data_IF_147384370534
#
_entry.id   IF_147384370534
#
_cell.length_a   1.000
_cell.length_b   1.000
_cell.length_c   1.000
_cell.angle_alpha   90.00
_cell.angle_beta   90.00
_cell.angle_gamma   90.00
#
_symmetry.space_group_name_H-M   'P 1'
#
loop_
_entity.id
_entity.type
_entity.pdbx_description
1 polymer ?
#
# COMPACT_ATOMS: atom_id res chain seq x y z
N UNK A 1 -34.00 -4.64 62.47
CA UNK A 1 -33.40 -3.35 63.61
C UNK A 1 -32.29 -3.74 64.03
N UNK A 2 -30.83 -2.82 64.06
CA UNK A 2 -31.43 -1.25 64.29
C UNK A 2 -30.22 -0.76 63.30
N UNK A 3 -30.47 0.63 62.95
CA UNK A 3 -29.36 1.37 61.98
C UNK A 3 -28.76 2.30 63.65
N UNK A 4 -27.24 2.26 63.14
CA UNK A 4 -26.91 3.33 64.29
C UNK A 4 -25.42 4.16 63.50
N UNK A 5 -25.95 5.08 62.11
CA UNK A 5 -25.30 6.03 62.08
C UNK A 5 -24.59 6.99 63.21
N UNK A 6 -23.16 7.17 62.77
CA UNK A 6 -22.43 8.12 63.34
C UNK A 6 -21.59 8.63 62.51
N UNK A 7 -22.33 10.12 62.34
CA UNK A 7 -20.68 11.00 61.51
C UNK A 7 -20.46 11.97 62.78
N UNK A 8 -19.06 11.72 62.66
CA UNK A 8 -18.30 12.98 63.41
C UNK A 8 -16.34 12.78 62.70
N UNK A 9 -16.21 14.12 62.45
CA UNK A 9 -15.26 14.98 62.26
C UNK A 9 -13.86 13.83 61.88
N UNK A 10 -13.22 14.67 61.04
CA UNK A 10 -11.91 14.79 60.50
C UNK A 10 -11.07 15.03 61.84
N UNK A 11 -9.80 14.77 61.96
CA UNK A 11 -8.72 15.62 62.66
C UNK A 11 -8.03 15.84 61.25
N UNK A 12 -8.04 17.23 61.15
CA UNK A 12 -6.33 17.68 60.63
C UNK A 12 -5.06 16.89 60.51
N UNK A 13 -4.66 16.23 59.84
CA UNK A 13 -3.14 15.84 60.00
C UNK A 13 -1.85 16.66 59.14
N UNK A 14 -1.40 17.67 60.21
CA UNK A 14 -0.23 18.32 58.97
C UNK A 14 1.04 17.14 58.84
N UNK A 15 1.57 17.24 57.39
CA UNK A 15 3.09 17.16 57.15
C UNK A 15 3.85 15.89 57.86
N UNK A 16 3.96 14.82 57.10
CA UNK A 16 5.41 14.37 57.20
C UNK A 16 5.86 14.00 55.81
N UNK A 17 6.88 14.39 55.44
CA UNK A 17 7.47 14.59 54.14
C UNK A 17 8.16 13.24 54.04
N UNK A 18 8.11 12.49 52.40
CA UNK A 18 8.86 11.39 52.47
C UNK A 18 9.31 12.12 51.20
N UNK A 19 10.81 11.90 50.57
CA UNK A 19 11.08 12.24 49.22
C UNK A 19 11.00 11.26 48.38
N UNK A 20 10.82 11.20 46.99
CA UNK A 20 11.27 11.00 45.94
C UNK A 20 11.18 9.49 45.53
N UNK A 21 10.32 8.52 45.09
CA UNK A 21 10.94 7.80 44.17
C UNK A 21 10.05 7.92 42.94
N UNK A 22 10.49 7.98 41.57
CA UNK A 22 9.38 8.46 40.78
C UNK A 22 8.17 7.68 40.29
N UNK A 23 7.11 7.61 40.10
CA UNK A 23 5.89 7.14 39.53
C UNK A 23 6.12 6.33 38.44
N UNK A 24 6.16 4.98 38.13
CA UNK A 24 5.96 4.40 36.71
C UNK A 24 4.89 5.36 35.51
N UNK A 25 4.89 6.13 34.79
CA UNK A 25 4.15 6.85 34.05
C UNK A 25 3.02 5.68 34.23
N UNK A 26 1.61 6.28 34.78
CA UNK A 26 0.54 5.39 34.65
C UNK A 26 -0.06 5.50 33.31
N UNK A 27 -0.38 4.77 32.68
CA UNK A 27 -1.01 4.58 31.49
C UNK A 27 -2.46 4.98 31.62
N UNK A 28 -2.85 6.10 31.02
CA UNK A 28 -3.94 6.97 31.45
C UNK A 28 -4.81 5.53 30.44
N UNK A 29 -6.33 5.89 31.12
CA UNK A 29 -7.20 5.32 29.89
C UNK A 29 -7.45 5.94 28.25
N UNK A 30 -7.00 5.35 28.00
CA UNK A 30 -7.24 5.60 26.34
C UNK A 30 -8.90 6.11 25.93
N UNK A 31 -8.54 7.62 25.61
CA UNK A 31 -9.68 8.12 25.91
C UNK A 31 -10.09 7.66 24.51
N UNK A 32 -11.97 8.07 23.86
CA UNK A 32 -12.30 7.39 22.70
C UNK A 32 -11.96 8.57 21.82
N UNK A 33 -11.34 9.87 21.91
CA UNK A 33 -10.57 10.88 21.54
C UNK A 33 -9.74 10.98 21.02
N UNK A 34 -8.63 10.32 21.64
CA UNK A 34 -7.59 9.12 21.32
C UNK A 34 -7.26 8.36 20.21
N UNK A 35 -8.31 7.47 20.85
CA UNK A 35 -8.58 6.44 19.81
C UNK A 35 -9.53 6.86 18.50
N UNK A 36 -10.10 7.84 18.39
CA UNK A 36 -10.68 8.62 16.99
C UNK A 36 -9.16 9.02 16.65
N UNK A 37 -8.10 9.58 16.91
CA UNK A 37 -7.26 10.16 16.28
C UNK A 37 -6.23 9.05 15.81
N UNK A 38 -6.08 8.14 16.36
CA UNK A 38 -5.16 7.34 15.89
C UNK A 38 -6.23 6.76 14.84
N UNK A 39 -7.37 5.92 14.83
CA UNK A 39 -8.24 5.95 13.45
C UNK A 39 -7.91 6.62 12.27
N UNK A 40 -8.44 7.78 12.65
CA UNK A 40 -8.00 9.25 11.61
C UNK A 40 -6.88 9.44 11.05
N UNK A 41 -5.69 9.40 11.81
CA UNK A 41 -4.09 8.83 11.69
C UNK A 41 -4.12 7.87 10.46
N UNK A 42 -4.67 6.68 11.30
CA UNK A 42 -4.42 5.15 10.50
C UNK A 42 -5.37 5.22 9.06
N UNK A 43 -6.55 5.87 8.94
CA UNK A 43 -7.91 6.19 8.16
C UNK A 43 -6.86 6.87 7.00
N UNK A 44 -6.33 7.95 7.29
CA UNK A 44 -5.71 9.06 6.40
C UNK A 44 -4.11 8.43 5.95
N UNK A 45 -3.41 7.29 6.47
CA UNK A 45 -2.78 6.46 6.26
C UNK A 45 -2.86 5.21 5.16
N UNK A 46 -4.31 4.88 5.65
CA UNK A 46 -5.04 4.15 4.77
C UNK A 46 -5.36 4.62 3.33
N UNK A 47 -5.53 6.11 3.53
CA UNK A 47 -5.85 6.79 2.14
C UNK A 47 -4.59 7.39 1.01
N UNK A 48 -3.33 7.67 1.74
CA UNK A 48 -2.28 8.00 1.16
C UNK A 48 -1.44 6.38 0.80
N UNK A 49 -1.93 5.40 1.12
CA UNK A 49 -1.75 3.74 1.18
C UNK A 49 -2.19 3.70 -0.18
N UNK A 50 -3.76 4.30 -0.83
CA UNK A 50 -4.66 4.04 -1.61
C UNK A 50 -4.00 4.86 -2.91
N UNK A 51 -3.04 5.83 -3.13
CA UNK A 51 -2.44 6.39 -4.22
C UNK A 51 -0.91 5.21 -3.95
N UNK A 52 -0.36 5.46 -2.78
CA UNK A 52 1.20 4.41 -3.30
C UNK A 52 0.39 2.78 -3.92
N UNK A 53 -0.77 2.46 -3.52
CA UNK A 53 -1.14 0.86 -4.19
C UNK A 53 -1.55 1.65 -5.78
N UNK A 54 -1.83 2.48 -5.90
CA UNK A 54 -2.37 3.31 -7.15
C UNK A 54 -1.02 3.35 -7.90
N UNK A 55 0.20 3.96 -7.26
CA UNK A 55 1.65 3.84 -7.32
C UNK A 55 2.66 2.50 -7.59
N UNK A 56 2.21 1.53 -7.15
CA UNK A 56 2.42 0.07 -7.04
C UNK A 56 2.26 -0.69 -7.96
N UNK A 57 1.15 -0.35 -8.29
CA UNK A 57 0.18 -1.63 -9.60
C UNK A 57 1.16 -0.54 -10.53
N UNK A 58 1.87 0.15 -10.55
CA UNK A 58 1.95 1.58 -11.57
C UNK A 58 4.02 1.51 -11.78
N UNK A 59 4.30 1.04 -10.61
CA UNK A 59 5.95 1.23 -10.66
C UNK A 59 6.21 0.51 -9.10
N UNK A 60 7.37 -0.29 -9.14
CA UNK A 60 8.84 0.52 -9.22
C UNK A 60 10.10 -0.55 -10.09
N UNK A 61 9.61 -1.39 -11.02
CA UNK A 61 10.63 -2.20 -11.48
C UNK A 61 10.65 -1.23 -12.95
N UNK A 62 11.97 -0.47 -13.31
CA UNK A 62 12.05 0.04 -14.48
C UNK A 62 11.51 -1.20 -15.34
N UNK A 63 12.39 -2.73 -15.03
CA UNK A 63 12.32 -3.49 -16.23
C UNK A 63 10.88 -3.96 -16.68
N UNK A 64 9.37 -3.69 -15.67
CA UNK A 64 8.39 -4.35 -15.46
C UNK A 64 7.24 -3.26 -16.41
N UNK A 65 7.18 -3.37 -17.38
CA UNK A 65 6.15 -2.57 -18.35
C UNK A 65 5.08 -3.18 -18.43
N UNK A 66 3.86 -2.15 -17.65
CA UNK A 66 2.46 -2.80 -18.24
C UNK A 66 2.06 -3.18 -19.69
N UNK A 67 2.58 -3.94 -20.12
CA UNK A 67 2.75 -4.17 -21.62
C UNK A 67 0.94 -4.78 -22.07
N UNK A 68 0.17 -5.33 -21.57
CA UNK A 68 -0.88 -5.15 -22.28
C UNK A 68 -1.80 -4.04 -22.56
N UNK A 69 -1.77 -2.99 -21.26
CA UNK A 69 -2.10 -1.53 -20.98
C UNK A 69 -1.50 -0.72 -22.14
N UNK A 70 -0.02 -1.05 -22.40
CA UNK A 70 0.28 -0.80 -23.45
C UNK A 70 -0.43 -1.64 -24.75
N UNK A 71 -0.26 -2.71 -25.73
CA UNK A 71 -1.24 -3.28 -26.66
C UNK A 71 -2.21 -2.27 -26.49
N UNK A 72 -2.90 -2.40 -25.28
CA UNK A 72 -4.63 -1.67 -25.44
C UNK A 72 -4.39 0.12 -26.08
N UNK A 73 -3.33 0.63 -25.69
CA UNK A 73 -3.26 1.89 -25.81
C UNK A 73 -2.92 2.34 -27.32
N UNK A 74 -2.30 1.84 -27.75
CA UNK A 74 -1.61 1.21 -29.02
C UNK A 74 -2.65 0.65 -30.44
N UNK A 75 -4.07 -0.12 -29.79
CA UNK A 75 -4.80 -0.92 -30.35
C UNK A 75 -5.33 -0.20 -32.03
N UNK A 76 -5.24 0.74 -32.23
CA UNK A 76 -5.96 1.58 -33.55
C UNK A 76 -4.11 1.58 -34.40
N UNK A 77 -2.95 1.34 -33.82
CA UNK A 77 -1.60 1.45 -34.56
C UNK A 77 -1.44 -0.25 -34.95
N UNK A 78 -1.53 -0.67 -33.71
CA UNK A 78 -1.48 -2.42 -33.79
C UNK A 78 -2.41 -3.14 -34.69
N UNK A 79 -3.85 -2.23 -35.07
CA UNK A 79 -4.96 -2.80 -36.10
C UNK A 79 -5.26 -3.83 -35.31
N UNK A 80 -5.59 -3.65 -33.83
CA UNK A 80 -6.12 -5.45 -33.45
C UNK A 80 -7.66 -5.18 -33.53
N UNK A 81 -8.21 -6.16 -33.45
CA UNK A 81 -9.66 -6.58 -33.75
C UNK A 81 -10.63 -6.74 -32.34
N UNK A 82 -11.79 -6.13 -32.19
CA UNK A 82 -12.35 -6.16 -31.53
C UNK A 82 -12.61 -7.09 -30.51
N UNK A 83 -12.21 -8.42 -31.05
CA UNK A 83 -11.81 -9.95 -30.36
C UNK A 83 -11.20 -9.90 -29.18
N UNK A 84 -9.47 -9.52 -29.78
CA UNK A 84 -8.33 -9.09 -29.84
C UNK A 84 -8.24 -7.98 -28.36
N UNK A 85 -8.96 -7.07 -28.74
CA UNK A 85 -8.89 -6.18 -27.75
C UNK A 85 -9.80 -6.69 -26.28
N UNK A 86 -11.24 -7.33 -26.53
CA UNK A 86 -11.60 -7.99 -25.10
C UNK A 86 -11.15 -8.86 -24.43
N UNK A 87 -10.12 -9.51 -25.41
CA UNK A 87 -9.40 -10.74 -24.74
C UNK A 87 -8.37 -10.08 -23.96
N UNK A 88 -7.11 -9.13 -24.12
CA UNK A 88 -6.54 -8.17 -23.79
C UNK A 88 -7.31 -8.07 -22.48
N UNK A 89 -8.33 -7.13 -22.72
CA UNK A 89 -9.06 -5.93 -21.84
C UNK A 89 -9.52 -7.35 -20.39
N UNK A 90 -9.95 -8.59 -20.82
CA UNK A 90 -9.84 -9.38 -19.84
C UNK A 90 -8.94 -9.98 -19.01
N UNK A 91 -7.69 -10.57 -19.82
CA UNK A 91 -6.83 -11.36 -19.35
C UNK A 91 -5.92 -10.04 -18.40
N UNK A 92 -5.75 -8.22 -18.73
CA UNK A 92 -5.38 -7.44 -17.48
C UNK A 92 -6.60 -7.14 -16.19
N UNK A 93 -7.82 -7.42 -16.55
CA UNK A 93 -8.68 -7.36 -15.64
C UNK A 93 -8.46 -8.64 -14.59
N UNK A 94 -8.67 -9.89 -15.41
CA UNK A 94 -8.34 -11.01 -14.38
C UNK A 94 -7.00 -11.11 -13.50
N UNK A 95 -5.72 -10.89 -13.82
CA UNK A 95 -4.73 -10.64 -13.15
C UNK A 95 -4.52 -9.37 -12.42
N UNK A 96 -5.42 -8.49 -12.51
CA UNK A 96 -5.28 -7.04 -11.56
C UNK A 96 -6.15 -7.53 -10.79
N UNK A 97 -7.52 -8.45 -10.57
CA UNK A 97 -8.25 -8.61 -9.23
C UNK A 97 -7.38 -10.22 -8.35
N UNK A 98 -6.31 -10.74 -9.49
CA UNK A 98 -5.28 -11.45 -8.49
C UNK A 98 -4.45 -11.19 -7.89
N UNK A 99 -3.97 -9.79 -8.43
CA UNK A 99 -2.60 -9.25 -7.82
C UNK A 99 -3.41 -8.28 -6.64
N UNK A 100 -4.57 -7.82 -6.82
CA UNK A 100 -5.19 -7.47 -5.51
C UNK A 100 -5.58 -8.15 -4.53
N UNK A 101 -5.26 -9.46 -4.28
CA UNK A 101 -5.71 -10.50 -3.39
C UNK A 101 -4.26 -10.70 -3.17
N UNK A 102 -3.50 -11.45 -3.95
CA UNK A 102 -2.02 -11.54 -3.36
C UNK A 102 -1.44 -10.32 -2.51
N UNK A 103 -1.81 -9.35 -2.93
CA UNK A 103 -0.92 -7.76 -2.53
C UNK A 103 -1.69 -8.03 -1.17
N UNK A 104 -2.72 -7.75 -0.83
CA UNK A 104 -3.28 -7.71 0.16
C UNK A 104 -2.97 -8.74 1.10
N UNK A 105 -2.97 -10.44 0.95
CA UNK A 105 -2.30 -11.52 1.43
C UNK A 105 -0.77 -10.99 2.28
N UNK A 106 -0.05 -10.25 1.12
CA UNK A 106 1.55 -10.06 1.35
C UNK A 106 1.76 -9.12 2.71
N UNK A 107 0.91 -7.97 2.40
CA UNK A 107 0.54 -7.09 3.50
C UNK A 107 0.23 -8.00 5.01
N UNK A 108 -0.94 -8.97 4.89
CA UNK A 108 -1.00 -9.03 5.82
C UNK A 108 0.35 -10.20 6.61
N UNK A 109 1.15 -10.51 5.70
CA UNK A 109 2.23 -11.50 6.28
C UNK A 109 3.44 -10.81 6.73
N UNK A 110 3.74 -9.14 5.91
CA UNK A 110 4.34 -8.22 6.73
C UNK A 110 3.91 -7.87 7.67
N UNK A 111 2.80 -7.74 8.29
CA UNK A 111 2.22 -7.12 9.14
C UNK A 111 2.15 -7.73 10.39
N UNK A 112 2.14 -9.32 10.01
CA UNK A 112 2.54 -10.09 11.18
C UNK A 112 3.97 -10.72 11.12
N UNK A 113 4.50 -10.59 10.59
CA UNK A 113 6.24 -10.35 10.73
C UNK A 113 6.68 -9.22 11.63
N UNK A 114 6.29 -8.03 11.43
CA UNK A 114 6.39 -7.05 12.14
C UNK A 114 5.84 -7.02 13.58
N UNK A 115 4.90 -7.90 14.12
CA UNK A 115 4.30 -8.09 15.15
C UNK A 115 5.16 -8.89 16.22
N UNK A 116 6.11 -10.19 14.81
CA UNK A 116 6.69 -11.09 15.70
C UNK A 116 7.75 -10.57 15.83
N UNK A 117 8.35 -9.89 15.45
CA UNK A 117 9.75 -9.25 15.47
C UNK A 117 9.81 -7.99 16.67
N UNK A 118 8.79 -8.06 17.53
CA UNK A 118 7.92 -7.18 18.42
C UNK A 118 8.31 -8.07 19.98
N UNK A 119 8.23 -9.21 20.11
CA UNK A 119 8.18 -10.20 20.93
C UNK A 119 9.83 -10.26 21.55
N UNK A 120 9.22 -10.18 23.21
CA UNK A 120 10.63 -10.44 23.58
C UNK A 120 10.71 -12.12 24.34
N UNK A 121 11.50 -13.37 23.78
CA UNK A 121 12.53 -13.44 23.38
C UNK A 121 11.82 -13.40 21.73
N UNK A 122 12.54 -13.17 20.50
CA UNK A 122 11.99 -13.11 19.32
C UNK A 122 11.54 -14.82 18.79
N UNK A 123 10.57 -15.26 18.41
CA UNK A 123 10.61 -16.56 18.00
C UNK A 123 10.88 -16.48 16.12
N UNK A 124 12.38 -16.85 16.45
CA UNK A 124 13.06 -16.98 14.79
C UNK A 124 12.91 -17.65 13.77
N UNK A 125 11.89 -18.84 14.37
CA UNK A 125 11.48 -20.23 13.76
C UNK A 125 9.86 -19.45 13.14
N UNK A 126 9.10 -18.83 13.94
CA UNK A 126 8.01 -17.54 13.48
C UNK A 126 8.11 -16.51 12.26
N UNK A 127 9.46 -16.25 12.12
CA UNK A 127 10.30 -14.96 11.76
C UNK A 127 10.25 -15.46 10.30
N UNK A 128 10.96 -16.36 10.54
CA UNK A 128 11.59 -17.23 9.18
C UNK A 128 10.39 -17.94 8.05
N UNK A 129 9.58 -18.37 8.66
CA UNK A 129 8.48 -18.50 7.93
C UNK A 129 7.49 -17.39 7.32
N UNK A 130 7.55 -16.45 8.23
CA UNK A 130 6.70 -15.45 7.74
C UNK A 130 7.89 -14.67 6.65
N UNK A 131 9.06 -14.73 6.37
CA UNK A 131 9.77 -13.82 5.62
C UNK A 131 9.49 -15.01 3.80
N UNK A 132 9.48 -16.52 4.60
CA UNK A 132 9.49 -17.10 3.43
C UNK A 132 7.82 -16.96 3.02
N UNK A 133 7.01 -17.18 3.59
CA UNK A 133 5.77 -16.64 2.85
C UNK A 133 5.78 -15.49 1.95
N UNK A 134 5.84 -14.33 2.68
CA UNK A 134 6.52 -13.01 1.86
C UNK A 134 6.75 -13.01 1.19
N UNK A 135 7.99 -13.71 0.70
CA UNK A 135 8.75 -13.69 -0.78
C UNK A 135 8.22 -14.58 -1.83
N UNK A 136 7.45 -15.90 -1.06
CA UNK A 136 6.81 -16.50 -2.11
C UNK A 136 5.74 -15.66 -2.49
N UNK A 137 4.89 -15.06 -2.31
CA UNK A 137 3.81 -14.24 -2.39
C UNK A 137 4.12 -13.10 -3.90
N UNK A 138 5.12 -12.51 -3.46
CA UNK A 138 6.21 -11.52 -4.70
C UNK A 138 6.68 -12.65 -5.06
N UNK A 139 6.87 -13.52 -5.21
CA UNK A 139 7.38 -14.50 -6.59
C UNK A 139 6.13 -14.78 -7.01
N UNK A 140 5.13 -15.36 -6.67
CA UNK A 140 3.83 -15.22 -7.28
C UNK A 140 3.07 -14.25 -8.15
N UNK A 141 3.64 -13.40 -7.84
CA UNK A 141 2.71 -12.11 -8.27
C UNK A 141 3.50 -11.99 -9.67
N UNK A 142 4.80 -11.52 -9.58
CA UNK A 142 5.72 -11.54 -10.74
C UNK A 142 5.50 -12.52 -11.88
N UNK A 143 5.62 -13.85 -11.00
CA UNK A 143 5.27 -15.19 -12.39
C UNK A 143 3.50 -15.30 -12.80
N UNK A 144 2.29 -14.75 -12.04
CA UNK A 144 1.24 -14.26 -12.71
C UNK A 144 1.66 -13.35 -13.82
N UNK A 145 2.31 -12.16 -13.57
CA UNK A 145 2.68 -11.34 -14.89
C UNK A 145 3.31 -11.36 -16.28
N UNK A 146 3.84 -11.73 -15.60
CA UNK A 146 5.03 -12.79 -17.22
C UNK A 146 4.24 -13.53 -17.74
N UNK A 147 3.34 -14.89 -17.06
CA UNK A 147 2.31 -15.94 -17.73
C UNK A 147 1.41 -14.99 -18.53
N UNK A 148 0.55 -14.05 -17.55
CA UNK A 148 -0.30 -12.91 -18.06
C UNK A 148 0.24 -12.10 -19.59
N UNK A 149 1.16 -11.50 -19.38
CA UNK A 149 1.73 -11.03 -21.04
C UNK A 149 1.99 -11.71 -21.55
N UNK A 150 3.03 -13.44 -21.96
CA UNK A 150 2.76 -13.75 -22.60
C UNK A 150 1.26 -14.34 -23.00
N UNK A 151 0.35 -14.54 -22.37
CA UNK A 151 -1.29 -14.79 -23.07
C UNK A 151 -1.60 -13.85 -23.25
N UNK A 152 -0.68 -12.27 -23.44
CA UNK A 152 -1.34 -11.44 -24.18
C UNK A 152 -0.86 -11.19 -25.55
N UNK A 153 0.74 -11.72 -25.55
CA UNK A 153 1.27 -11.76 -26.83
C UNK A 153 0.73 -12.44 -27.58
N UNK A 154 0.45 -14.04 -26.44
CA UNK A 154 -0.28 -14.96 -27.83
C UNK A 154 -1.40 -14.31 -28.57
N UNK A 155 -2.34 -13.72 -28.01
CA UNK A 155 -3.24 -12.95 -28.95
C UNK A 155 -2.97 -11.90 -30.40
N UNK A 156 -1.68 -11.88 -30.06
CA UNK A 156 -1.37 -10.87 -31.50
C UNK A 156 -0.84 -11.80 -32.48
N UNK A 157 -1.33 -11.38 -34.10
CA UNK A 157 -0.28 -12.36 -34.73
C UNK A 157 1.20 -11.32 -35.09
N UNK A 158 2.16 -12.34 -35.79
CA UNK A 158 3.63 -11.85 -35.76
C UNK A 158 3.86 -10.48 -36.15
N UNK A 159 2.36 -9.97 -37.20
CA UNK A 159 3.30 -8.72 -37.68
C UNK A 159 2.85 -7.79 -36.36
N UNK A 160 1.82 -7.97 -35.79
CA UNK A 160 1.39 -7.15 -35.15
C UNK A 160 2.61 -6.99 -33.79
N UNK A 161 3.43 -8.55 -33.40
CA UNK A 161 4.13 -8.53 -32.54
C UNK A 161 5.35 -7.49 -32.92
N UNK A 162 5.56 -7.63 -34.34
CA UNK A 162 6.79 -6.86 -34.94
C UNK A 162 6.86 -5.84 -34.26
N UNK A 163 5.67 -4.78 -34.94
CA UNK A 163 4.82 -3.54 -35.13
C UNK A 163 5.16 -2.82 -33.05
N UNK A 164 4.50 -3.81 -32.62
CA UNK A 164 4.81 -3.55 -31.07
C UNK A 164 6.48 -3.55 -30.79
N UNK A 165 7.40 -4.34 -31.33
CA UNK A 165 8.36 -4.35 -30.75
C UNK A 165 8.91 -3.18 -31.19
N UNK A 166 8.77 -2.37 -32.02
CA UNK A 166 9.27 -1.12 -32.46
C UNK A 166 8.70 0.02 -31.87
N UNK A 167 7.34 -0.21 -31.17
CA UNK A 167 6.73 0.84 -30.41
C UNK A 167 7.83 0.50 -28.90
N UNK A 168 8.14 -0.24 -28.81
CA UNK A 168 8.65 -0.34 -27.50
C UNK A 168 10.04 0.14 -27.51
N UNK A 169 10.55 0.01 -28.41
CA UNK A 169 12.28 0.69 -28.49
C UNK A 169 12.26 2.03 -29.08
N UNK A 170 11.53 3.09 -29.25
CA UNK A 170 11.31 4.02 -29.34
C UNK A 170 10.88 4.96 -27.84
N UNK A 171 11.78 5.74 -27.78
CA UNK A 171 11.55 6.76 -26.72
C UNK A 171 10.37 6.84 -26.24
N UNK A 172 10.05 6.51 -25.39
CA UNK A 172 8.81 6.83 -24.48
C UNK A 172 8.80 8.89 -24.57
N UNK A 173 7.40 9.42 -25.22
CA UNK A 173 7.97 11.13 -24.70
C UNK A 173 7.48 10.81 -23.44
N UNK A 174 8.35 11.66 -22.32
CA UNK A 174 7.65 12.25 -21.12
C UNK A 174 6.17 12.14 -21.00
N UNK A 175 5.76 11.32 -20.13
CA UNK A 175 4.63 11.62 -19.13
C UNK A 175 4.53 12.61 -18.62
N UNK A 176 3.40 13.61 -19.03
CA UNK A 176 3.50 15.02 -18.63
C UNK A 176 3.02 14.93 -16.69
N UNK A 177 4.22 14.88 -16.01
CA UNK A 177 4.20 15.18 -14.53
C UNK A 177 2.78 15.79 -14.28
N UNK A 178 2.05 15.25 -13.56
CA UNK A 178 0.88 15.83 -13.04
C UNK A 178 0.94 17.42 -12.09
N UNK A 179 2.52 17.71 -12.08
CA UNK A 179 3.04 18.88 -11.65
C UNK A 179 3.22 20.01 -11.89
N UNK A 180 3.40 20.30 -13.95
CA UNK A 180 3.47 21.16 -14.55
C UNK A 180 1.84 21.64 -15.08
N UNK A 181 1.08 21.87 -14.09
CA UNK A 181 0.17 23.20 -14.00
C UNK A 181 0.68 24.57 -13.57
N UNK A 182 1.93 24.28 -13.31
CA UNK A 182 2.35 25.77 -13.23
C UNK A 182 2.85 26.83 -14.51
N UNK A 183 1.52 27.19 -14.90
CA UNK A 183 1.57 28.07 -16.36
C UNK A 183 2.89 29.08 -16.57
N UNK A 184 3.11 29.23 -17.10
CA UNK A 184 4.58 30.89 -16.69
C UNK A 184 4.00 31.50 -15.69
N UNK A 185 4.87 31.71 -15.26
CA UNK A 185 5.05 32.35 -13.74
C UNK A 185 4.99 34.25 -14.63
N UNK A 186 4.39 35.19 -15.15
CA UNK A 186 4.52 36.27 -15.49
C UNK A 186 5.35 37.22 -14.16
N UNK A 187 6.54 37.54 -14.23
CA UNK A 187 7.02 38.15 -13.20
C UNK A 187 6.44 39.49 -12.88
N UNK A 188 5.95 39.90 -11.51
CA UNK A 188 5.57 41.33 -11.63
C UNK A 188 5.86 42.23 -12.00
N UNK A 189 5.58 43.10 -12.69
CA UNK A 189 6.06 44.57 -13.39
C UNK A 189 6.51 44.96 -11.83
N UNK A 190 8.14 45.66 -11.77
CA UNK A 190 8.18 46.71 -11.08
C UNK A 190 7.83 47.83 -11.21
N UNK A 191 7.69 48.58 -10.22
CA UNK A 191 6.84 50.27 -10.18
C UNK A 191 8.62 50.68 -10.11
#
# INVERSE_FOLDING_TARGET
>A
MRITTYVATLPLILGLTIPAAAEPPALGPVTHEELSRAFDELAGQIRGWGDRWRGHFTGSDPTERPLISIMLSYRQELGLSAGQVQELERLRADYQREAIKRDADLRVAEMDLAALLKTDPVDLGRVEAKVREAERLRGDLRIGRIRTIEQGKAQLTPDQRAKLATLLGDPWPPRPHAGDRRGPRTPPARL
#
